data_IF_301427113552
#
_entry.id   IF_301427113552
#
_cell.length_a   1.000
_cell.length_b   1.000
_cell.length_c   1.000
_cell.angle_alpha   90.00
_cell.angle_beta   90.00
_cell.angle_gamma   90.00
#
_symmetry.space_group_name_H-M   'P 1'
#
loop_
_entity.id
_entity.type
_entity.pdbx_description
1 polymer ?
#
# COMPACT_ATOMS: atom_id res chain seq x y z
N UNK A 1 -0.03 0.26 4.72
CA UNK A 1 1.58 -0.32 5.47
C UNK A 1 2.38 -0.90 4.55
N UNK A 2 3.38 -0.35 5.20
CA UNK A 2 4.87 -0.92 4.68
C UNK A 2 5.71 -2.05 5.00
N UNK A 3 5.40 -3.02 4.11
CA UNK A 3 6.20 -4.23 5.02
C UNK A 3 7.83 -4.40 4.17
N UNK A 4 8.28 -5.34 4.58
CA UNK A 4 9.83 -5.75 4.00
C UNK A 4 9.50 -7.06 2.68
N UNK A 5 8.26 -7.83 2.65
CA UNK A 5 7.96 -8.92 2.32
C UNK A 5 7.16 -8.69 1.55
N UNK A 6 6.36 -9.42 0.42
CA UNK A 6 5.42 -9.69 -0.17
C UNK A 6 4.42 -11.14 0.39
N UNK A 7 3.87 -10.85 1.51
CA UNK A 7 2.96 -12.06 1.53
C UNK A 7 1.82 -12.02 1.86
N UNK A 8 1.16 -13.22 1.30
CA UNK A 8 -0.33 -12.68 1.17
C UNK A 8 -1.26 -12.20 1.79
N UNK A 9 -0.96 -13.26 2.61
CA UNK A 9 -1.62 -13.02 3.88
C UNK A 9 -1.92 -11.96 4.76
N UNK A 10 -0.45 -11.51 4.76
CA UNK A 10 0.01 -9.61 4.95
C UNK A 10 -0.90 -8.82 4.74
N UNK A 11 -0.92 -9.30 3.19
CA UNK A 11 -1.94 -8.18 2.12
C UNK A 11 -3.30 -7.85 2.67
N UNK A 12 -4.09 -9.45 2.83
CA UNK A 12 -5.27 -9.75 3.38
C UNK A 12 -5.47 -9.05 5.00
N UNK A 13 -4.70 -9.46 5.68
CA UNK A 13 -4.59 -8.96 7.12
C UNK A 13 -4.81 -7.47 7.20
N UNK A 14 -3.74 -6.64 5.93
CA UNK A 14 -3.53 -5.06 5.90
C UNK A 14 -4.85 -4.57 5.68
N UNK A 15 -5.50 -5.18 4.53
CA UNK A 15 -6.95 -4.93 3.69
C UNK A 15 -7.96 -4.98 5.01
N UNK A 16 -8.50 -6.12 5.91
CA UNK A 16 -8.76 -6.14 6.76
C UNK A 16 -8.84 -5.53 8.00
N UNK A 17 -7.69 -4.74 8.46
CA UNK A 17 -6.74 -3.60 8.82
C UNK A 17 -7.70 -2.61 8.78
N UNK A 18 -8.38 -2.25 7.82
CA UNK A 18 -8.65 -1.19 7.09
C UNK A 18 -7.30 0.02 6.59
N UNK A 19 -5.90 -0.57 6.39
CA UNK A 19 -5.16 -0.05 5.42
C UNK A 19 -5.14 0.12 4.17
N UNK A 20 -5.15 1.63 4.10
CA UNK A 20 -5.27 1.82 2.53
C UNK A 20 -4.60 1.68 1.52
N UNK A 21 -3.50 1.02 1.70
CA UNK A 21 -2.85 0.30 0.51
C UNK A 21 -1.69 -0.20 1.42
N UNK A 22 -0.93 -0.83 0.63
CA UNK A 22 -0.13 -2.24 0.93
C UNK A 22 1.26 -1.91 -0.28
N UNK A 23 2.45 -2.11 0.18
CA UNK A 23 3.54 -1.50 -0.56
C UNK A 23 4.98 -2.45 0.03
N UNK A 24 5.70 -3.12 -0.77
CA UNK A 24 6.69 -3.92 -0.21
C UNK A 24 8.24 -2.94 -0.27
N UNK A 25 9.03 -3.05 0.24
CA UNK A 25 10.59 -2.79 0.00
C UNK A 25 11.62 -3.77 -0.82
N UNK A 26 12.20 -3.20 -1.16
CA UNK A 26 12.85 -1.99 -1.56
C UNK A 26 12.16 -1.14 -2.55
N UNK A 27 11.09 -0.03 -2.71
CA UNK A 27 10.57 0.19 -3.52
C UNK A 27 11.28 1.79 -3.84
N UNK A 28 10.90 2.28 -5.13
CA UNK A 28 11.23 3.40 -6.04
C UNK A 28 10.40 4.76 -5.48
N UNK A 29 10.82 5.59 -5.03
CA UNK A 29 9.71 6.72 -5.28
C UNK A 29 9.14 7.52 -6.17
N UNK A 30 8.78 6.50 -7.31
CA UNK A 30 7.96 6.50 -8.64
C UNK A 30 6.80 5.88 -7.82
N UNK A 31 7.18 4.49 -7.48
CA UNK A 31 6.01 3.49 -7.05
C UNK A 31 5.42 3.95 -5.88
N UNK A 32 5.75 4.92 -4.73
CA UNK A 32 5.48 4.85 -3.59
C UNK A 32 4.07 6.02 -3.75
N UNK A 33 5.07 7.06 -4.76
CA UNK A 33 3.99 8.39 -5.58
C UNK A 33 2.70 7.73 -6.40
N UNK A 34 2.94 6.76 -7.18
CA UNK A 34 1.97 5.88 -7.63
C UNK A 34 1.11 6.01 -6.44
N UNK A 35 1.27 4.97 -5.90
CA UNK A 35 0.26 4.29 -4.65
C UNK A 35 -0.25 5.40 -4.00
N UNK A 36 0.47 6.83 -3.35
CA UNK A 36 -0.34 7.59 -3.15
C UNK A 36 -1.30 8.42 -3.32
N UNK A 37 -0.82 8.37 -4.55
CA UNK A 37 -2.08 9.17 -5.86
C UNK A 37 -2.91 8.49 -5.89
N UNK A 38 -3.15 6.58 -6.29
CA UNK A 38 -4.19 5.94 -5.93
C UNK A 38 -4.93 5.78 -4.76
N UNK A 39 -4.27 5.82 -3.51
CA UNK A 39 -5.66 5.99 -2.41
C UNK A 39 -6.37 7.33 -1.93
N UNK A 40 -5.31 8.92 -2.31
CA UNK A 40 -5.95 9.94 -2.41
C UNK A 40 -6.82 10.19 -3.52
N UNK A 41 -6.94 10.07 -4.71
CA UNK A 41 -8.16 9.69 -5.72
C UNK A 41 -8.88 8.43 -5.23
N UNK A 42 -9.09 7.43 -4.25
CA UNK A 42 -9.70 6.33 -3.61
C UNK A 42 -10.96 7.41 -2.80
N UNK A 43 -10.04 8.39 -1.82
CA UNK A 43 -10.58 8.67 -0.77
C UNK A 43 -11.69 10.16 -1.12
N UNK A 44 -11.49 10.20 -2.81
CA UNK A 44 -12.06 11.74 -3.43
C UNK A 44 -11.85 13.12 -2.81
N UNK A 45 -10.11 13.07 -2.68
CA UNK A 45 -9.16 14.09 -2.37
C UNK A 45 -8.83 14.54 -4.06
#
# INVERSE_FOLDING_TARGET
>A
MVTAEARKEDIVAAAQGGAAGYIVKPFTKATLEEKVTLIIKKMGL
#
